data_IF_255663452149
#
_entry.id   IF_255663452149
#
_cell.length_a   1.000
_cell.length_b   1.000
_cell.length_c   1.000
_cell.angle_alpha   90.00
_cell.angle_beta   90.00
_cell.angle_gamma   90.00
#
_symmetry.space_group_name_H-M   'P 1'
#
loop_
_entity.id
_entity.type
_entity.pdbx_description
1 polymer ?
#
# COMPACT_ATOMS: atom_id res chain seq x y z
N UNK A 1 -3.08 -2.17 -14.41
CA UNK A 1 -2.73 -2.27 -13.35
C UNK A 1 -2.81 -1.78 -11.85
N UNK A 2 -3.41 -0.69 -11.57
CA UNK A 2 -3.59 -0.06 -10.26
C UNK A 2 -4.98 -1.08 -9.85
N UNK A 3 -5.92 -1.42 -10.42
CA UNK A 3 -6.72 -2.10 -9.96
C UNK A 3 -5.85 -3.85 -9.41
N UNK A 4 -4.97 -4.45 -10.41
CA UNK A 4 -4.48 -5.53 -9.61
C UNK A 4 -3.74 -5.06 -8.06
N UNK A 5 -2.69 -3.98 -8.20
CA UNK A 5 -2.40 -3.19 -7.47
C UNK A 5 -3.58 -3.12 -6.07
N UNK A 6 -4.03 -2.66 -5.95
CA UNK A 6 -5.07 -2.37 -4.81
C UNK A 6 -5.22 -3.93 -4.24
N UNK A 7 -5.91 -4.94 -5.42
CA UNK A 7 -6.47 -6.37 -5.02
C UNK A 7 -5.17 -6.34 -3.94
N UNK A 8 -4.18 -6.62 -4.18
CA UNK A 8 -2.48 -7.35 -4.04
C UNK A 8 -2.59 -6.66 -1.99
N UNK A 9 -2.51 -5.25 -1.90
CA UNK A 9 -2.48 -4.53 -0.94
C UNK A 9 -3.57 -5.12 0.24
N UNK A 10 -5.04 -4.96 -0.66
CA UNK A 10 -5.86 -5.92 0.39
C UNK A 10 -5.94 -6.79 0.81
N UNK A 11 -5.53 -8.13 0.01
CA UNK A 11 -4.97 -9.35 0.21
C UNK A 11 -3.98 -9.14 1.62
N UNK A 12 -2.81 -8.53 1.46
CA UNK A 12 -1.66 -8.98 2.27
C UNK A 12 -2.24 -7.92 3.43
N UNK A 13 -3.06 -7.15 3.48
CA UNK A 13 -3.50 -6.44 4.72
C UNK A 13 -4.42 -7.26 5.56
N UNK A 14 -5.39 -8.06 4.94
CA UNK A 14 -6.47 -9.34 5.27
C UNK A 14 -5.42 -10.63 5.91
N UNK A 15 -4.76 -10.78 5.52
CA UNK A 15 -3.67 -11.85 5.80
C UNK A 15 -2.96 -11.24 7.32
N UNK A 16 -2.57 -10.03 7.37
CA UNK A 16 -1.37 -9.91 8.35
C UNK A 16 -2.92 -9.65 9.64
N UNK A 17 -4.13 -9.16 9.46
CA UNK A 17 -5.08 -8.89 10.25
C UNK A 17 -5.51 -9.86 10.61
N UNK A 18 -5.67 -11.27 9.55
CA UNK A 18 -6.46 -12.68 9.98
C UNK A 18 -4.87 -13.15 11.12
N UNK A 19 -3.94 -13.25 10.76
CA UNK A 19 -2.31 -13.54 11.70
C UNK A 19 -2.74 -13.25 12.99
N UNK A 20 -2.68 -11.95 12.62
CA UNK A 20 -2.68 -10.93 14.23
C UNK A 20 -3.60 -11.12 15.14
N UNK A 21 -4.62 -11.01 14.54
CA UNK A 21 -5.39 -10.82 15.32
C UNK A 21 -6.77 -12.19 15.36
N UNK A 22 -7.08 -13.13 14.37
CA UNK A 22 -7.94 -13.78 14.16
C UNK A 22 -9.12 -13.71 13.16
N UNK A 23 -8.97 -12.64 12.62
CA UNK A 23 -9.90 -12.09 12.05
C UNK A 23 -9.78 -11.36 10.66
N UNK A 24 -10.63 -11.24 9.49
CA UNK A 24 -10.38 -10.51 8.28
C UNK A 24 -10.33 -8.92 8.47
N UNK A 25 -10.64 -8.34 9.76
CA UNK A 25 -10.86 -6.44 10.08
C UNK A 25 -12.13 -6.58 10.25
N UNK A 26 -11.95 -6.06 11.34
CA UNK A 26 -13.26 -4.83 12.56
C UNK A 26 -12.59 -3.64 12.55
N UNK A 27 -14.21 -3.12 12.28
CA UNK A 27 -13.85 -1.51 12.27
C UNK A 27 -13.20 -0.37 13.65
N UNK A 28 -12.87 -0.92 14.32
CA UNK A 28 -12.13 -0.85 15.66
C UNK A 28 -9.77 -1.07 15.30
N UNK A 29 -10.41 -2.23 14.20
CA UNK A 29 -8.61 -2.41 13.72
C UNK A 29 -8.07 -1.33 13.37
N UNK A 30 -6.36 -1.20 13.19
CA UNK A 30 -5.85 -0.05 12.86
C UNK A 30 -5.92 -0.13 11.26
N UNK A 31 -5.49 -1.03 10.77
CA UNK A 31 -5.96 -1.45 9.40
C UNK A 31 -6.16 -1.33 8.62
N UNK A 32 -7.74 -1.61 9.48
CA UNK A 32 -9.65 -1.57 8.74
C UNK A 32 -9.77 -0.50 8.70
N UNK A 33 -9.29 0.34 9.56
CA UNK A 33 -9.69 1.70 9.79
C UNK A 33 -8.90 2.83 8.38
N UNK A 34 -7.11 2.17 8.53
CA UNK A 34 -7.31 3.11 7.30
C UNK A 34 -7.13 2.46 5.79
N UNK A 35 -7.92 1.82 5.73
CA UNK A 35 -8.23 1.06 4.56
C UNK A 35 -8.33 1.31 3.35
N UNK A 36 -9.29 2.85 3.23
CA UNK A 36 -9.57 3.73 2.38
C UNK A 36 -8.36 4.55 2.04
N UNK A 37 -7.36 5.02 2.84
CA UNK A 37 -6.33 5.81 2.51
C UNK A 37 -4.95 5.03 1.51
N UNK A 38 -4.80 3.77 2.12
CA UNK A 38 -4.38 2.42 1.33
C UNK A 38 -4.00 2.49 -0.23
N UNK A 39 -5.91 2.27 -0.17
CA UNK A 39 -5.93 2.57 -2.04
C UNK A 39 -6.19 4.51 -2.46
N UNK A 40 -6.23 5.54 -1.62
CA UNK A 40 -6.44 6.38 -2.23
C UNK A 40 -4.54 6.79 -2.83
N UNK A 41 -4.52 7.38 -3.81
CA UNK A 41 -3.16 7.92 -3.98
C UNK A 41 -2.24 8.74 -3.52
N UNK A 42 -1.17 8.58 -3.39
CA UNK A 42 -0.34 9.51 -2.34
C UNK A 42 -0.69 11.31 -2.54
N UNK A 43 -1.32 11.90 -4.07
CA UNK A 43 -1.10 12.63 -4.69
C UNK A 43 -2.35 13.10 -4.12
N UNK A 44 -3.22 12.58 -3.74
CA UNK A 44 -4.25 12.85 -3.41
C UNK A 44 -5.00 12.73 -1.75
N UNK A 45 -3.53 12.56 -0.98
CA UNK A 45 -3.97 12.42 0.31
C UNK A 45 -3.30 13.96 0.99
N UNK A 46 -4.47 14.20 1.93
CA UNK A 46 -3.85 15.53 2.31
C UNK A 46 -2.97 15.32 3.67
N UNK A 47 -2.27 15.94 4.18
CA UNK A 47 -1.42 15.70 5.40
C UNK A 47 -1.92 15.15 6.72
N UNK A 48 -3.20 15.27 6.89
CA UNK A 48 -3.70 14.88 8.06
C UNK A 48 -4.04 13.48 7.83
N UNK A 49 -4.14 12.85 6.47
CA UNK A 49 -4.61 11.65 6.08
C UNK A 49 -3.22 10.82 5.97
N UNK A 50 -2.32 11.20 5.89
CA UNK A 50 -0.96 10.49 5.54
C UNK A 50 -0.62 10.38 7.07
N UNK A 51 -0.38 11.13 7.99
CA UNK A 51 -0.32 10.75 9.32
C UNK A 51 -1.13 9.63 9.81
N UNK A 52 -2.49 9.73 9.87
CA UNK A 52 -3.34 8.55 10.48
C UNK A 52 -3.03 7.21 9.92
N UNK A 53 -2.52 7.06 8.53
CA UNK A 53 -1.80 6.04 7.81
C UNK A 53 -0.84 5.66 8.20
N UNK A 54 -0.12 6.43 8.67
CA UNK A 54 1.13 6.21 9.19
C UNK A 54 0.86 5.51 10.67
N UNK A 55 0.38 6.00 11.20
CA UNK A 55 0.25 5.83 12.59
C UNK A 55 -0.85 4.18 12.97
N UNK A 56 -1.82 4.11 11.70
CA UNK A 56 -2.37 2.71 11.64
C UNK A 56 -1.46 1.82 11.11
N UNK A 57 -0.40 2.08 10.50
CA UNK A 57 0.62 1.08 9.80
C UNK A 57 1.20 1.00 11.24
N UNK A 58 2.13 1.43 11.96
CA UNK A 58 2.89 1.22 13.06
C UNK A 58 1.77 0.38 13.99
N UNK A 59 0.68 0.63 14.33
CA UNK A 59 -0.10 -0.37 15.09
C UNK A 59 -0.57 -0.93 14.73
N UNK A 60 -0.47 -1.51 13.06
CA UNK A 60 -1.21 -3.02 13.22
C UNK A 60 -0.50 -3.88 12.22
N UNK A 61 0.43 -3.24 11.49
CA UNK A 61 1.46 -3.53 11.15
C UNK A 61 2.97 -4.05 11.70
N UNK A 62 2.87 -5.39 12.16
CA UNK A 62 3.87 -5.96 12.96
C UNK A 62 5.36 -5.91 12.59
N UNK A 63 5.10 -6.45 11.10
CA UNK A 63 6.14 -6.65 9.73
C UNK A 63 6.82 -6.21 8.87
N UNK A 64 5.81 -5.08 8.68
CA UNK A 64 5.32 -4.20 8.03
C UNK A 64 5.60 -4.74 6.64
N UNK A 65 4.69 -5.86 6.22
CA UNK A 65 4.19 -6.65 5.20
C UNK A 65 3.41 -5.22 3.79
N UNK A 66 1.88 -4.59 5.06
CA UNK A 66 1.17 -3.63 4.52
C UNK A 66 1.74 -2.43 3.80
N UNK A 67 2.69 -2.27 4.81
CA UNK A 67 3.74 -1.05 4.28
C UNK A 67 4.78 -1.34 2.86
N UNK A 68 5.11 -2.71 2.85
CA UNK A 68 5.62 -3.03 1.32
C UNK A 68 5.05 -3.07 0.37
N UNK A 69 3.70 -3.62 0.80
CA UNK A 69 2.66 -3.63 -0.34
C UNK A 69 2.02 -2.51 -1.00
N UNK A 70 2.01 -1.40 0.09
CA UNK A 70 1.59 -0.25 -0.36
C UNK A 70 2.77 0.67 -1.24
N UNK A 71 3.53 0.55 -0.55
CA UNK A 71 5.08 1.11 -1.67
C UNK A 71 5.06 0.67 -3.11
N UNK A 72 4.43 -0.65 -3.02
CA UNK A 72 4.85 -1.38 -4.45
C UNK A 72 3.91 -1.03 -5.01
N UNK A 73 2.51 -0.56 -4.50
CA UNK A 73 1.40 -0.44 -5.25
C UNK A 73 1.49 1.13 -5.14
N UNK A 74 1.86 2.26 -4.94
CA UNK A 74 2.16 3.57 -5.44
C UNK A 74 3.36 3.77 -6.52
N UNK A 75 4.63 2.79 -6.61
CA UNK A 75 5.01 2.67 -7.26
C UNK A 75 4.51 2.42 -8.59
N UNK A 76 3.51 1.24 -9.32
CA UNK A 76 2.86 0.70 -9.93
C UNK A 76 2.04 2.19 -10.63
N UNK A 77 1.43 3.03 -9.88
CA UNK A 77 0.81 4.37 -10.26
C UNK A 77 1.85 5.12 -10.37
N UNK A 78 2.70 5.41 -10.46
CA UNK A 78 3.74 6.01 -10.46
C UNK A 78 4.23 5.55 -12.13
N UNK A 79 4.73 4.61 -12.58
CA UNK A 79 4.77 4.09 -14.05
C UNK A 79 3.36 4.41 -14.98
N UNK A 80 2.25 4.12 -14.33
CA UNK A 80 1.00 4.81 -14.97
C UNK A 80 0.51 6.51 -14.71
N UNK A 81 1.34 7.10 -14.37
CA UNK A 81 1.50 8.29 -14.17
C UNK A 81 2.15 8.48 -15.23
N UNK A 82 3.49 8.42 -15.52
CA UNK A 82 4.77 8.73 -16.53
C UNK A 82 4.39 9.18 -17.42
N UNK A 83 4.76 10.82 -18.14
CA UNK A 83 4.60 11.05 -19.11
C UNK A 83 4.52 10.61 -20.60
N UNK A 84 5.55 9.99 -20.65
CA UNK A 84 6.07 8.69 -22.01
C UNK A 84 6.64 7.81 -21.43
N UNK A 85 6.64 6.93 -22.18
CA UNK A 85 7.17 5.47 -22.04
C UNK A 85 8.66 5.45 -21.63
N UNK A 86 9.54 6.04 -21.67
CA UNK A 86 10.81 5.92 -21.24
C UNK A 86 10.76 6.14 -19.87
N UNK A 87 10.06 7.51 -19.24
CA UNK A 87 10.00 6.94 -18.18
C UNK A 87 9.00 6.07 -17.40
N UNK A 88 8.54 5.43 -18.07
CA UNK A 88 7.08 4.20 -16.98
C UNK A 88 8.23 3.04 -17.53
N UNK A 89 9.45 3.27 -18.18
CA UNK A 89 9.99 1.96 -18.13
C UNK A 89 11.06 2.20 -17.17
N UNK A 90 11.85 3.35 -16.66
CA UNK A 90 12.44 3.28 -15.87
C UNK A 90 11.89 3.00 -14.46
N UNK A 91 10.90 3.96 -14.33
CA UNK A 91 10.30 3.61 -13.03
C UNK A 91 9.16 2.10 -12.85
N UNK A 92 9.45 1.39 -14.06
CA UNK A 92 9.08 -0.39 -13.86
C UNK A 92 10.08 -0.99 -13.38
N UNK A 93 10.94 -0.60 -14.10
CA UNK A 93 12.58 -0.86 -13.65
C UNK A 93 12.86 -0.98 -11.87
N UNK A 94 12.46 0.22 -11.38
CA UNK A 94 13.10 0.88 -10.10
C UNK A 94 11.74 0.31 -9.17
N UNK A 95 10.36 -0.42 -9.71
CA UNK A 95 9.54 -0.76 -9.16
C UNK A 95 9.38 -2.03 -9.23
N UNK A 96 10.44 -3.11 -10.14
CA UNK A 96 10.75 -4.43 -9.66
C UNK A 96 11.93 -5.02 -8.87
N UNK A 97 12.74 -3.68 -9.31
CA UNK A 97 13.86 -4.10 -8.22
C UNK A 97 13.44 -3.82 -6.44
N UNK A 98 13.07 -2.43 -6.35
CA UNK A 98 12.15 -2.49 -4.75
C UNK A 98 11.49 -3.73 -3.81
N UNK A 99 10.99 -4.23 -4.95
CA UNK A 99 10.20 -5.49 -4.91
C UNK A 99 11.00 -6.75 -4.29
N UNK A 100 11.52 -6.75 -5.21
CA UNK A 100 13.07 -7.67 -4.89
C UNK A 100 13.85 -7.71 -3.83
N UNK A 101 13.71 -6.84 -3.22
CA UNK A 101 14.70 -6.10 -1.97
C UNK A 101 13.94 -6.55 -0.59
N UNK A 102 12.28 -5.86 -0.93
CA UNK A 102 11.57 -6.22 0.96
C UNK A 102 10.87 -7.77 0.53
#
# INVERSE_FOLDING_TARGET
MVRVANRCIDGVRRRVQNTTLGHRGRKADPLYQIRKLLLTGTERVEERGRERMLLGLRAGDPDDEVLGAWLAKESVRDVYLAENRKEAHDLLAVAIYRCDID
#
